data_IF_246400646166
#
_entry.id   IF_246400646166
#
_cell.length_a   1.000
_cell.length_b   1.000
_cell.length_c   1.000
_cell.angle_alpha   90.00
_cell.angle_beta   90.00
_cell.angle_gamma   90.00
#
_symmetry.space_group_name_H-M   'P 1'
#
loop_
_entity.id
_entity.type
_entity.pdbx_description
1 polymer ?
#
# COMPACT_ATOMS: atom_id res chain seq x y z
N UNK A 1 42.27 3.07 -56.84
CA UNK A 1 41.52 2.11 -57.76
C UNK A 1 40.42 1.39 -56.36
N UNK A 2 39.31 1.12 -56.34
CA UNK A 2 38.41 1.19 -57.16
C UNK A 2 36.72 1.88 -56.12
N UNK A 3 35.97 3.04 -56.60
CA UNK A 3 34.89 3.35 -55.95
C UNK A 3 34.19 1.98 -55.98
N UNK A 4 33.11 1.92 -55.28
CA UNK A 4 31.88 0.60 -54.76
C UNK A 4 30.65 1.92 -54.05
N UNK A 5 29.60 2.07 -54.71
CA UNK A 5 28.71 2.72 -54.25
C UNK A 5 27.54 1.67 -53.50
N UNK A 6 27.26 1.56 -52.56
CA UNK A 6 26.16 1.37 -51.71
C UNK A 6 25.04 2.41 -51.53
N UNK A 7 23.66 2.21 -52.46
CA UNK A 7 22.78 2.95 -52.02
C UNK A 7 21.90 1.97 -51.41
N UNK A 8 21.40 2.60 -50.03
CA UNK A 8 20.52 1.87 -49.47
C UNK A 8 19.01 2.22 -49.90
N UNK A 9 18.35 0.71 -49.88
CA UNK A 9 16.87 0.41 -50.61
C UNK A 9 15.94 1.40 -49.62
N UNK A 10 15.15 2.75 -49.67
CA UNK A 10 13.91 2.74 -49.45
C UNK A 10 12.39 2.18 -49.13
N UNK A 11 11.49 1.86 -48.15
CA UNK A 11 11.04 1.16 -48.12
C UNK A 11 9.94 1.99 -48.56
N UNK A 12 8.77 1.13 -49.94
CA UNK A 12 7.67 1.17 -50.48
C UNK A 12 6.37 1.31 -49.54
N UNK A 13 5.62 2.27 -49.55
CA UNK A 13 4.49 2.94 -49.13
C UNK A 13 3.41 1.70 -49.23
N UNK A 14 3.18 0.66 -48.14
CA UNK A 14 2.17 -0.20 -48.04
C UNK A 14 0.77 0.19 -48.04
N UNK A 15 -0.27 0.35 -49.11
CA UNK A 15 -1.81 -0.03 -49.66
C UNK A 15 -2.40 0.38 -48.36
N UNK A 16 -3.56 1.22 -48.83
CA UNK A 16 -4.59 1.91 -48.03
C UNK A 16 -5.91 0.25 -47.83
N UNK A 17 -6.33 0.07 -47.40
CA UNK A 17 -8.02 -1.03 -47.11
C UNK A 17 -9.00 -0.30 -47.53
N UNK A 18 -9.84 -0.96 -47.66
CA UNK A 18 -11.18 -1.00 -48.85
C UNK A 18 -12.09 -0.14 -48.11
N UNK A 19 -12.75 0.63 -48.94
CA UNK A 19 -14.57 1.22 -48.44
C UNK A 19 -15.82 0.22 -48.93
N UNK A 20 -16.17 0.21 -47.81
CA UNK A 20 -17.40 -0.91 -48.20
C UNK A 20 -18.15 -0.38 -49.13
N UNK A 21 -18.09 -1.41 -50.05
CA UNK A 21 -19.32 -1.12 -50.95
C UNK A 21 -20.43 -1.43 -50.60
N UNK A 22 -21.73 -0.78 -50.76
CA UNK A 22 -23.32 -0.98 -51.00
C UNK A 22 -23.45 -0.91 -52.08
N UNK A 23 -24.04 -2.39 -52.91
CA UNK A 23 -24.74 -2.96 -54.17
C UNK A 23 -26.21 -2.66 -54.05
N UNK A 24 -26.51 -1.77 -55.25
CA UNK A 24 -27.85 -2.41 -55.91
C UNK A 24 -27.84 -1.97 -57.00
N UNK A 25 -28.37 -3.46 -58.01
CA UNK A 25 -28.03 -3.36 -59.04
C UNK A 25 -28.54 -2.86 -59.81
N UNK A 26 -28.33 -3.11 -61.48
CA UNK A 26 -28.64 -2.26 -62.48
C UNK A 26 -29.68 -3.41 -63.59
N UNK A 27 -30.81 -2.60 -63.43
CA UNK A 27 -31.55 -3.05 -65.35
C UNK A 27 -32.59 -2.24 -65.28
N UNK A 28 -32.25 -1.57 -66.21
CA UNK A 28 -32.88 -1.07 -67.93
C UNK A 28 -34.80 -0.62 -67.51
N UNK A 29 -34.79 0.89 -67.89
CA UNK A 29 -36.20 0.70 -68.73
C UNK A 29 -36.44 2.05 -68.84
N UNK A 30 -36.34 2.80 -70.66
CA UNK A 30 -36.75 3.38 -70.97
C UNK A 30 -36.54 5.08 -70.40
N UNK A 31 -35.53 5.89 -71.40
CA UNK A 31 -35.69 6.04 -73.12
C UNK A 31 -36.67 7.00 -73.25
N UNK A 32 -36.43 8.08 -73.75
CA UNK A 32 -36.77 9.05 -74.55
C UNK A 32 -37.71 10.85 -73.42
N UNK A 33 -36.64 11.85 -73.92
CA UNK A 33 -37.12 12.63 -74.25
C UNK A 33 -36.00 13.60 -73.89
N UNK A 34 -34.82 13.68 -74.51
CA UNK A 34 -35.01 14.30 -75.94
C UNK A 34 -35.04 15.60 -75.86
N UNK A 35 -33.61 16.42 -76.44
CA UNK A 35 -33.16 17.53 -77.11
C UNK A 35 -33.13 18.88 -75.59
N UNK A 36 -32.11 19.23 -75.71
CA UNK A 36 -31.74 20.92 -76.20
C UNK A 36 -30.41 21.19 -75.67
N UNK A 37 -29.38 20.09 -75.44
CA UNK A 37 -27.89 20.53 -74.80
C UNK A 37 -27.14 21.11 -76.16
N UNK A 38 -27.50 21.19 -77.19
CA UNK A 38 -26.65 21.67 -78.52
C UNK A 38 -26.90 23.50 -79.16
N UNK A 39 -28.29 23.97 -78.45
CA UNK A 39 -28.57 25.24 -78.70
C UNK A 39 -27.45 26.78 -77.73
N UNK A 40 -26.87 26.07 -76.86
CA UNK A 40 -25.39 27.20 -76.24
C UNK A 40 -24.54 27.47 -77.46
N UNK A 41 -24.33 27.15 -78.26
CA UNK A 41 -22.77 27.26 -79.53
C UNK A 41 -23.36 28.40 -80.33
N UNK A 42 -24.38 29.04 -80.14
CA UNK A 42 -25.04 29.51 -81.55
C UNK A 42 -25.66 30.89 -80.93
N UNK A 43 -25.50 31.44 -80.14
CA UNK A 43 -25.74 32.85 -79.35
C UNK A 43 -25.10 33.67 -78.65
N UNK A 44 -23.44 33.72 -79.58
CA UNK A 44 -22.51 34.64 -79.32
C UNK A 44 -22.92 36.03 -80.21
N UNK A 45 -24.21 36.85 -79.83
CA UNK A 45 -24.56 37.98 -80.65
C UNK A 45 -25.51 38.79 -79.77
N UNK A 46 -25.34 38.42 -78.63
CA UNK A 46 -26.51 39.72 -77.89
C UNK A 46 -25.76 39.53 -76.73
N UNK A 47 -23.77 39.63 -75.94
CA UNK A 47 -23.75 41.46 -76.37
C UNK A 47 -24.62 41.78 -74.75
N UNK A 48 -23.86 42.21 -74.28
CA UNK A 48 -23.80 42.86 -72.70
C UNK A 48 -24.59 42.79 -71.60
N UNK A 49 -25.00 41.55 -71.13
CA UNK A 49 -26.04 41.64 -69.84
C UNK A 49 -25.10 40.17 -69.12
N UNK A 50 -24.04 39.52 -69.05
CA UNK A 50 -22.96 39.17 -68.49
C UNK A 50 -21.58 39.27 -67.56
N UNK A 51 -21.56 41.03 -67.81
CA UNK A 51 -20.42 41.17 -67.23
C UNK A 51 -20.62 41.71 -66.14
N UNK A 52 -22.15 41.62 -65.57
CA UNK A 52 -22.03 42.25 -63.98
C UNK A 52 -22.47 40.73 -63.59
N UNK A 53 -21.95 39.45 -63.56
CA UNK A 53 -22.46 38.31 -63.31
C UNK A 53 -20.82 37.50 -63.11
N UNK A 54 -19.86 38.20 -63.40
CA UNK A 54 -18.78 37.76 -62.60
C UNK A 54 -18.03 38.22 -62.07
N UNK A 55 -18.48 39.43 -60.99
CA UNK A 55 -18.54 39.39 -59.76
C UNK A 55 -18.93 38.80 -58.71
N UNK A 56 -20.05 37.85 -59.44
CA UNK A 56 -20.58 36.65 -57.83
C UNK A 56 -19.46 35.13 -58.32
N UNK A 57 -18.50 35.25 -59.50
CA UNK A 57 -17.86 34.05 -59.91
C UNK A 57 -16.37 33.69 -59.02
N UNK A 58 -16.07 35.38 -58.52
CA UNK A 58 -14.65 35.78 -57.48
C UNK A 58 -15.86 35.38 -56.10
N UNK A 59 -16.42 35.98 -55.75
CA UNK A 59 -17.12 35.37 -54.71
C UNK A 59 -16.93 34.40 -54.62
N UNK A 60 -17.67 32.81 -55.36
CA UNK A 60 -17.88 31.91 -54.63
C UNK A 60 -16.75 30.76 -54.91
N UNK A 61 -15.37 31.47 -55.72
CA UNK A 61 -14.13 30.99 -55.90
C UNK A 61 -13.53 31.35 -54.82
N UNK A 62 -14.02 32.29 -53.85
CA UNK A 62 -13.09 32.79 -52.74
C UNK A 62 -13.76 31.93 -51.42
N UNK A 63 -15.00 31.86 -51.54
CA UNK A 63 -15.79 30.83 -50.76
C UNK A 63 -15.65 29.24 -50.57
N UNK A 64 -15.01 28.58 -51.99
CA UNK A 64 -14.55 27.81 -51.97
C UNK A 64 -13.33 27.18 -51.33
N UNK A 65 -12.28 28.56 -51.16
CA UNK A 65 -10.67 28.69 -50.12
C UNK A 65 -11.31 28.60 -48.77
N UNK A 66 -12.85 28.90 -48.49
CA UNK A 66 -13.36 28.78 -46.92
C UNK A 66 -13.83 27.67 -46.75
N UNK A 67 -14.42 26.46 -47.72
CA UNK A 67 -14.40 25.36 -47.22
C UNK A 67 -13.61 24.20 -47.22
N UNK A 68 -12.48 24.97 -48.40
CA UNK A 68 -11.44 23.67 -47.36
C UNK A 68 -10.79 23.74 -46.14
N UNK A 69 -11.17 25.56 -45.59
CA UNK A 69 -11.03 25.33 -44.11
C UNK A 69 -12.12 24.22 -43.29
N UNK A 70 -12.74 24.17 -43.79
CA UNK A 70 -14.12 23.04 -43.19
C UNK A 70 -13.40 21.74 -42.82
N UNK A 71 -12.47 20.94 -43.68
CA UNK A 71 -11.93 19.43 -43.61
C UNK A 71 -10.96 19.99 -42.36
N UNK A 72 -10.57 20.71 -41.94
CA UNK A 72 -10.09 21.21 -40.84
C UNK A 72 -10.33 20.83 -39.04
N UNK A 73 -12.01 21.21 -39.68
CA UNK A 73 -12.70 21.35 -38.12
C UNK A 73 -13.50 20.20 -38.06
N UNK A 74 -13.43 19.14 -38.53
CA UNK A 74 -14.06 17.69 -38.00
C UNK A 74 -13.09 16.63 -37.94
N UNK A 75 -11.72 17.13 -37.92
CA UNK A 75 -10.57 15.99 -37.04
C UNK A 75 -10.57 16.48 -35.58
N UNK A 76 -11.42 15.12 -34.75
CA UNK A 76 -10.70 15.42 -33.51
C UNK A 76 -9.49 14.80 -33.36
N UNK A 77 -9.02 15.93 -32.68
CA UNK A 77 -7.86 15.95 -32.38
C UNK A 77 -7.44 14.84 -31.45
N UNK A 78 -6.36 14.03 -31.42
CA UNK A 78 -5.87 12.94 -30.45
C UNK A 78 -5.42 13.67 -29.01
N UNK A 79 -5.88 13.24 -28.08
CA UNK A 79 -5.70 14.03 -26.66
C UNK A 79 -4.28 13.29 -26.27
N UNK A 80 -3.31 13.91 -26.32
CA UNK A 80 -2.01 13.19 -25.85
C UNK A 80 -1.57 14.05 -24.61
N UNK A 81 -2.29 14.85 -24.04
CA UNK A 81 -2.01 15.53 -22.77
C UNK A 81 -0.54 16.41 -23.23
N UNK A 82 -0.43 17.13 -24.39
CA UNK A 82 0.86 18.00 -24.91
C UNK A 82 2.08 17.02 -24.70
N UNK A 83 2.11 15.45 -25.09
CA UNK A 83 3.45 14.74 -24.48
C UNK A 83 3.49 13.86 -26.41
N UNK A 84 3.07 13.78 -26.82
CA UNK A 84 2.86 13.49 -28.00
C UNK A 84 2.91 14.50 -29.26
N UNK A 85 3.30 14.50 -30.31
CA UNK A 85 2.77 15.20 -31.65
C UNK A 85 2.13 14.04 -32.43
N UNK A 86 2.33 12.59 -32.70
CA UNK A 86 1.97 11.87 -33.46
C UNK A 86 0.80 10.78 -32.50
N UNK A 87 -0.28 10.30 -33.20
CA UNK A 87 -0.59 9.24 -32.55
C UNK A 87 -1.60 8.38 -34.31
N UNK A 88 -2.01 7.37 -33.18
CA UNK A 88 -3.15 6.67 -34.47
C UNK A 88 -4.15 6.35 -33.99
N UNK A 89 -5.16 6.11 -35.35
CA UNK A 89 -6.25 5.61 -34.77
C UNK A 89 -6.45 4.39 -34.65
N UNK A 90 -7.58 3.34 -33.94
CA UNK A 90 -7.47 2.21 -33.22
C UNK A 90 -9.11 2.21 -33.33
N UNK A 91 -9.84 1.41 -34.64
CA UNK A 91 -11.26 1.30 -34.66
C UNK A 91 -12.05 0.45 -33.43
N UNK A 92 -10.53 -0.82 -32.89
CA UNK A 92 -11.54 -1.51 -31.54
C UNK A 92 -11.75 -0.75 -30.80
N UNK A 93 -11.22 0.21 -30.25
CA UNK A 93 -10.58 1.27 -28.98
C UNK A 93 -11.67 2.21 -29.22
N UNK A 94 -12.13 2.53 -30.41
CA UNK A 94 -13.55 3.52 -30.78
C UNK A 94 -14.57 2.67 -30.41
N UNK A 95 -15.06 1.51 -31.10
CA UNK A 95 -16.14 0.57 -30.81
C UNK A 95 -16.09 1.02 -29.25
N UNK A 96 -14.97 0.79 -28.63
CA UNK A 96 -15.35 0.22 -27.30
C UNK A 96 -15.49 1.49 -26.39
N UNK A 97 -15.02 2.37 -27.00
CA UNK A 97 -15.59 4.08 -26.29
C UNK A 97 -16.76 4.36 -26.82
N UNK A 98 -17.74 3.41 -27.15
CA UNK A 98 -19.22 4.13 -27.40
C UNK A 98 -19.24 4.97 -28.44
N UNK A 99 -18.22 5.12 -29.36
CA UNK A 99 -18.11 5.65 -30.93
C UNK A 99 -17.41 7.13 -30.53
N UNK A 100 -16.58 7.50 -29.06
CA UNK A 100 -16.16 8.64 -28.80
C UNK A 100 -14.68 9.25 -29.18
N UNK A 101 -14.21 8.11 -28.78
CA UNK A 101 -12.44 8.16 -29.31
C UNK A 101 -11.70 6.53 -29.69
N UNK A 102 -11.05 6.55 -31.15
CA UNK A 102 -10.49 5.40 -31.26
C UNK A 102 -8.86 6.15 -30.96
N UNK A 103 -8.34 7.43 -31.16
CA UNK A 103 -6.77 7.64 -30.85
C UNK A 103 -6.37 7.31 -29.84
N UNK A 104 -4.90 6.66 -30.16
CA UNK A 104 -3.95 6.33 -29.46
C UNK A 104 -2.62 7.33 -29.36
N UNK A 105 -1.90 7.32 -28.62
CA UNK A 105 -0.93 8.35 -29.14
C UNK A 105 0.43 7.55 -28.98
N UNK A 106 1.61 8.46 -30.22
CA UNK A 106 2.83 7.51 -30.36
C UNK A 106 3.93 8.36 -29.53
N UNK A 107 4.97 7.70 -28.81
CA UNK A 107 5.94 8.23 -28.57
C UNK A 107 5.80 9.07 -27.43
N UNK A 108 5.22 8.90 -26.30
CA UNK A 108 4.88 10.03 -25.33
C UNK A 108 6.46 10.15 -24.55
N UNK A 109 6.32 11.44 -24.95
CA UNK A 109 7.66 12.20 -24.63
C UNK A 109 7.60 12.63 -23.30
N UNK A 110 8.54 13.13 -22.12
CA UNK A 110 8.62 13.76 -20.70
C UNK A 110 7.98 12.65 -19.65
N UNK A 111 8.78 11.41 -20.38
CA UNK A 111 8.65 10.28 -19.58
C UNK A 111 6.82 9.94 -18.92
N UNK A 112 6.40 9.93 -19.75
CA UNK A 112 4.53 9.89 -19.91
C UNK A 112 4.54 8.30 -20.31
N UNK A 113 3.66 8.02 -19.98
CA UNK A 113 2.92 6.18 -20.52
C UNK A 113 1.72 6.07 -21.03
N UNK A 114 1.34 5.52 -21.73
CA UNK A 114 -0.58 4.78 -21.84
C UNK A 114 -1.22 5.49 -23.03
N UNK A 115 -2.22 5.40 -23.77
CA UNK A 115 -2.74 5.90 -24.75
C UNK A 115 -2.90 6.94 -24.92
N UNK A 116 -3.58 8.07 -23.99
CA UNK A 116 -3.39 9.35 -23.60
C UNK A 116 -1.80 10.10 -22.96
N UNK A 117 -0.87 9.28 -23.02
CA UNK A 117 0.10 10.08 -22.29
C UNK A 117 -0.01 10.23 -20.68
N UNK A 118 -0.80 9.47 -19.99
CA UNK A 118 -1.72 10.39 -18.39
C UNK A 118 -1.19 9.63 -17.70
N UNK A 119 -0.21 9.01 -17.73
CA UNK A 119 0.56 8.65 -16.33
C UNK A 119 1.87 8.08 -16.67
N UNK A 120 2.69 8.34 -15.38
CA UNK A 120 4.11 7.96 -15.47
C UNK A 120 4.77 7.07 -15.91
N UNK A 121 5.53 6.46 -16.83
CA UNK A 121 6.22 5.69 -17.07
C UNK A 121 7.25 4.57 -16.01
N UNK A 122 7.29 3.50 -15.94
CA UNK A 122 7.68 2.37 -14.73
C UNK A 122 9.09 3.33 -14.47
N UNK A 123 9.50 3.38 -13.87
CA UNK A 123 10.51 4.39 -12.71
C UNK A 123 10.17 5.78 -12.75
N UNK A 124 9.41 6.70 -12.68
CA UNK A 124 9.08 7.95 -13.02
C UNK A 124 7.23 7.79 -12.04
N UNK A 125 7.17 8.88 -11.28
CA UNK A 125 6.39 9.04 -10.48
C UNK A 125 5.98 10.29 -10.56
N UNK A 126 4.58 10.87 -10.85
CA UNK A 126 3.23 12.28 -10.75
C UNK A 126 3.95 12.51 -9.79
N UNK A 127 4.60 13.78 -10.73
CA UNK A 127 4.56 15.48 -9.65
C UNK A 127 3.20 16.11 -9.09
N UNK A 128 2.33 16.24 -8.18
CA UNK A 128 1.11 16.61 -7.97
C UNK A 128 1.40 17.94 -8.14
N UNK A 129 2.24 18.99 -7.63
CA UNK A 129 2.73 20.47 -8.20
C UNK A 129 2.67 20.92 -8.95
N UNK A 130 2.64 19.93 -10.03
CA UNK A 130 2.66 20.23 -11.90
C UNK A 130 1.08 19.60 -12.26
N UNK A 131 0.68 20.44 -13.15
CA UNK A 131 -0.24 19.57 -14.08
C UNK A 131 0.01 18.77 -15.15
N UNK A 132 -0.77 17.76 -15.40
CA UNK A 132 -0.79 16.54 -16.21
C UNK A 132 0.27 16.70 -17.38
N UNK A 133 0.08 17.80 -18.34
CA UNK A 133 0.37 18.39 -19.19
C UNK A 133 1.74 18.79 -19.26
N UNK A 134 2.44 19.26 -18.04
CA UNK A 134 3.45 19.95 -17.48
C UNK A 134 4.77 18.50 -18.42
N UNK A 135 5.99 19.54 -19.13
CA UNK A 135 6.84 18.48 -19.22
C UNK A 135 7.72 17.91 -18.23
N UNK A 136 7.83 18.44 -16.79
CA UNK A 136 7.77 17.41 -15.83
C UNK A 136 7.13 17.31 -14.98
N UNK A 137 6.25 17.21 -15.19
CA UNK A 137 4.91 16.22 -14.59
C UNK A 137 5.21 14.58 -14.26
N UNK A 138 5.95 14.33 -14.70
CA UNK A 138 6.82 12.72 -14.35
C UNK A 138 8.09 13.15 -13.83
N UNK A 139 8.75 12.59 -12.46
CA UNK A 139 10.07 13.01 -12.31
C UNK A 139 10.29 11.37 -11.78
N UNK A 140 11.36 11.39 -11.88
CA UNK A 140 12.26 10.36 -11.92
C UNK A 140 12.55 9.52 -10.49
N UNK A 141 12.22 8.04 -10.19
CA UNK A 141 12.39 7.36 -8.96
C UNK A 141 13.90 7.84 -8.64
N UNK A 142 14.45 8.04 -7.25
CA UNK A 142 16.06 8.03 -7.19
C UNK A 142 16.00 6.70 -5.99
N UNK A 143 15.61 5.84 -6.05
CA UNK A 143 15.90 4.59 -5.41
C UNK A 143 17.02 4.39 -5.37
N UNK A 144 17.41 4.38 -3.71
CA UNK A 144 18.82 4.27 -3.50
C UNK A 144 19.63 2.55 -3.45
N UNK A 145 20.38 2.53 -4.66
CA UNK A 145 20.64 1.09 -5.03
C UNK A 145 20.79 -0.01 -3.73
N UNK A 146 21.53 0.47 -2.73
CA UNK A 146 21.44 -0.34 -1.69
C UNK A 146 20.25 -0.92 -0.89
N UNK A 147 19.64 0.41 -0.47
CA UNK A 147 18.74 0.92 0.47
C UNK A 147 17.43 0.01 -0.18
N UNK A 148 16.91 0.19 -1.29
CA UNK A 148 15.76 0.04 -1.80
C UNK A 148 15.88 -1.58 -2.36
N UNK A 149 14.92 -2.50 -2.52
CA UNK A 149 14.40 -3.52 -3.60
C UNK A 149 14.56 -3.69 -4.29
N UNK A 150 13.84 -2.47 -5.02
CA UNK A 150 13.99 -2.15 -6.50
C UNK A 150 13.74 -0.93 -6.55
N UNK A 151 13.71 -0.43 -8.12
CA UNK A 151 13.96 0.79 -8.60
C UNK A 151 12.55 1.44 -9.04
N UNK A 152 11.15 0.87 -9.18
CA UNK A 152 10.39 1.23 -9.61
C UNK A 152 9.36 1.67 -7.89
N UNK A 153 9.33 2.87 -7.86
CA UNK A 153 8.65 3.86 -6.88
C UNK A 153 7.24 3.37 -6.85
N UNK A 154 6.40 4.13 -6.09
CA UNK A 154 5.31 3.93 -6.62
C UNK A 154 4.42 5.46 -6.88
N UNK A 155 3.51 5.32 -8.02
CA UNK A 155 3.65 6.23 -9.19
C UNK A 155 2.65 7.42 -8.45
N UNK A 156 2.04 7.97 -7.29
CA UNK A 156 1.43 8.56 -7.07
C UNK A 156 2.01 9.24 -5.61
N UNK A 157 2.51 8.47 -4.91
CA UNK A 157 3.61 8.75 -4.12
C UNK A 157 5.22 9.47 -4.07
N UNK A 158 5.34 8.30 -5.19
CA UNK A 158 7.19 8.75 -5.42
C UNK A 158 7.72 7.34 -4.12
N UNK A 159 7.21 6.80 -3.23
CA UNK A 159 8.18 6.31 -2.31
C UNK A 159 8.72 5.09 -2.75
N UNK A 160 9.73 4.77 -2.59
CA UNK A 160 10.59 3.31 -2.83
C UNK A 160 10.30 2.49 -2.19
N UNK A 161 10.58 1.01 -2.30
CA UNK A 161 9.94 -0.42 -1.75
C UNK A 161 11.61 -0.19 -1.07
N UNK A 162 11.22 0.22 0.14
CA UNK A 162 12.41 -0.03 0.95
C UNK A 162 12.79 -1.43 1.73
N UNK A 163 13.88 -1.83 2.07
CA UNK A 163 14.04 -2.89 2.62
C UNK A 163 14.51 -2.70 4.11
N UNK A 164 14.40 -3.86 4.96
CA UNK A 164 14.32 -3.90 6.24
C UNK A 164 14.99 -2.98 7.26
N UNK A 165 14.54 -1.92 8.16
CA UNK A 165 15.18 -1.06 8.55
C UNK A 165 15.92 -0.25 7.86
N UNK A 166 15.40 0.25 6.68
CA UNK A 166 15.68 1.44 5.67
C UNK A 166 14.24 1.84 5.91
N UNK A 167 14.54 3.22 5.85
CA UNK A 167 13.29 4.65 5.46
C UNK A 167 13.92 5.58 4.93
N UNK A 168 13.18 6.38 4.57
CA UNK A 168 13.01 7.62 3.50
C UNK A 168 12.25 7.25 2.63
N UNK A 169 11.76 8.06 1.66
CA UNK A 169 10.67 8.52 -0.09
C UNK A 169 11.60 7.31 -1.14
N UNK A 170 13.46 7.85 -0.47
CA UNK A 170 14.14 7.16 -1.71
C UNK A 170 14.99 5.77 -1.18
N UNK A 171 14.41 5.58 -0.05
CA UNK A 171 15.55 4.65 1.16
C UNK A 171 17.04 5.04 1.20
N UNK A 172 17.27 6.10 1.47
CA UNK A 172 18.53 6.36 1.20
C UNK A 172 19.15 6.10 2.94
N UNK A 173 18.35 6.15 4.43
CA UNK A 173 18.90 5.99 5.93
C UNK A 173 17.90 5.02 6.28
N UNK A 174 18.64 4.69 7.31
CA UNK A 174 18.10 3.44 8.41
C UNK A 174 16.70 4.16 9.18
N UNK A 175 16.30 3.02 9.38
CA UNK A 175 15.23 3.86 10.78
C UNK A 175 15.35 4.37 11.89
N UNK A 176 15.26 4.91 13.15
CA UNK A 176 15.36 4.89 14.19
C UNK A 176 15.45 3.57 14.84
N UNK A 177 16.39 3.64 15.55
CA UNK A 177 16.89 1.98 16.06
C UNK A 177 17.68 0.69 15.18
N UNK A 178 18.61 1.71 14.30
CA UNK A 178 19.12 1.09 13.18
C UNK A 178 20.25 1.97 12.75
N UNK A 179 21.27 1.12 12.71
CA UNK A 179 22.35 1.23 12.31
C UNK A 179 23.10 0.58 10.89
N UNK A 180 23.86 1.48 10.20
CA UNK A 180 24.28 0.92 8.64
C UNK A 180 25.00 -0.45 9.25
N UNK A 181 25.15 -0.88 8.17
CA UNK A 181 26.02 -2.15 7.89
C UNK A 181 27.01 -2.22 6.82
N UNK A 182 27.70 -3.14 6.52
CA UNK A 182 28.90 -3.01 5.74
C UNK A 182 28.06 -3.86 4.48
N UNK A 183 26.94 -4.73 4.58
CA UNK A 183 26.93 -5.75 3.92
C UNK A 183 25.49 -5.06 3.09
N UNK A 184 25.80 -5.28 1.38
CA UNK A 184 24.75 -4.71 0.36
C UNK A 184 23.35 -5.51 0.63
N UNK A 185 23.26 -6.32 0.93
CA UNK A 185 22.39 -7.47 0.75
C UNK A 185 21.10 -6.61 2.23
N UNK A 186 21.71 -6.36 3.63
CA UNK A 186 21.10 -6.22 4.73
C UNK A 186 21.81 -4.92 5.42
N UNK A 187 21.76 -3.46 4.91
CA UNK A 187 22.35 -2.73 4.61
C UNK A 187 22.03 -1.53 6.43
N UNK A 188 20.73 -1.78 6.67
CA UNK A 188 20.62 -1.78 8.21
C UNK A 188 19.89 -2.54 9.10
N UNK A 189 20.84 -2.60 10.41
CA UNK A 189 20.89 -3.63 11.69
C UNK A 189 20.60 -2.64 12.82
N UNK A 190 19.28 -3.48 13.04
CA UNK A 190 19.03 -2.81 14.84
C UNK A 190 19.87 -2.81 15.44
N UNK A 191 20.18 -1.77 16.13
CA UNK A 191 21.17 -1.33 17.20
C UNK A 191 20.54 -2.10 18.56
N UNK A 192 21.42 -2.86 18.96
CA UNK A 192 21.60 -3.69 20.25
C UNK A 192 21.59 -2.16 20.92
N UNK A 193 20.51 -2.95 21.84
CA UNK A 193 20.42 -1.67 23.26
C UNK A 193 21.24 -2.44 24.31
N UNK A 194 22.69 -1.63 24.16
CA UNK A 194 23.46 -1.47 25.61
C UNK A 194 23.12 -1.11 26.21
N UNK A 195 22.59 -1.47 27.51
CA UNK A 195 22.47 -0.92 28.90
C UNK A 195 23.89 -0.39 29.06
N UNK A 196 24.00 0.59 29.26
CA UNK A 196 25.33 1.31 30.40
C UNK A 196 25.97 0.20 31.79
N UNK A 197 26.13 -1.28 31.51
CA UNK A 197 26.42 -2.29 32.35
C UNK A 197 26.55 -3.10 31.59
N UNK A 198 27.65 -3.25 30.81
CA UNK A 198 28.01 -4.22 30.05
C UNK A 198 29.58 -3.72 29.21
N UNK A 199 30.59 -3.70 30.12
CA UNK A 199 31.96 -3.57 29.65
C UNK A 199 32.32 -4.70 30.21
N UNK A 200 32.94 -6.00 29.48
CA UNK A 200 33.41 -7.54 30.00
C UNK A 200 32.53 -8.32 30.17
N UNK A 201 32.00 -9.14 29.43
CA UNK A 201 32.24 -10.49 29.50
C UNK A 201 31.83 -11.21 28.28
N UNK A 202 32.88 -11.51 27.45
CA UNK A 202 33.40 -13.18 27.56
C UNK A 202 31.97 -13.99 27.35
N UNK A 203 32.02 -14.89 26.81
CA UNK A 203 30.85 -15.88 27.09
C UNK A 203 30.89 -16.45 28.32
N UNK A 204 29.74 -16.13 28.91
CA UNK A 204 28.67 -16.94 29.93
C UNK A 204 27.30 -16.90 29.68
N UNK A 205 26.93 -17.68 29.16
CA UNK A 205 25.52 -17.61 29.39
C UNK A 205 25.22 -17.09 30.61
N UNK A 206 23.93 -16.38 30.98
CA UNK A 206 23.87 -16.68 32.42
C UNK A 206 22.98 -18.16 32.71
N UNK A 207 24.01 -18.77 32.98
CA UNK A 207 23.29 -20.17 33.28
C UNK A 207 22.43 -20.35 34.51
N UNK A 208 21.31 -19.94 34.32
CA UNK A 208 20.34 -20.37 35.33
C UNK A 208 18.98 -19.80 34.91
N UNK A 209 18.66 -19.32 33.64
CA UNK A 209 17.38 -18.62 32.96
C UNK A 209 16.80 -19.87 32.49
N UNK A 210 17.07 -21.04 32.26
CA UNK A 210 16.48 -22.38 31.96
C UNK A 210 15.86 -23.33 33.38
N UNK A 211 16.30 -22.98 34.59
CA UNK A 211 15.94 -23.53 36.30
C UNK A 211 15.32 -22.49 36.09
N UNK A 212 15.37 -21.44 36.01
CA UNK A 212 14.48 -19.81 36.84
C UNK A 212 12.97 -19.96 36.32
N UNK A 213 12.64 -20.34 34.83
CA UNK A 213 11.65 -20.30 34.36
C UNK A 213 11.73 -21.02 33.17
N UNK A 214 10.71 -22.71 33.01
CA UNK A 214 11.03 -23.10 32.05
C UNK A 214 9.63 -22.07 30.38
N UNK A 215 10.54 -21.38 29.55
CA UNK A 215 10.05 -20.63 28.61
C UNK A 215 8.98 -21.22 27.98
N UNK A 216 7.89 -21.16 27.59
CA UNK A 216 6.91 -21.79 26.98
C UNK A 216 7.51 -21.76 25.38
N UNK A 217 8.40 -23.14 25.25
CA UNK A 217 8.78 -23.67 23.94
C UNK A 217 7.51 -24.14 23.63
N UNK A 218 6.71 -23.73 22.26
CA UNK A 218 5.62 -24.42 21.46
C UNK A 218 4.57 -23.96 21.77
N UNK A 219 3.40 -24.77 20.57
CA UNK A 219 1.92 -24.35 20.59
C UNK A 219 1.52 -25.43 21.87
N UNK A 220 1.44 -23.86 22.57
CA UNK A 220 1.02 -24.28 24.01
C UNK A 220 -0.40 -24.75 23.86
N UNK A 221 -0.77 -26.03 24.35
CA UNK A 221 -2.14 -26.94 24.24
C UNK A 221 -2.83 -26.29 26.24
N UNK A 222 -3.44 -25.18 26.10
CA UNK A 222 -4.40 -25.28 27.50
C UNK A 222 -5.04 -26.38 27.85
N UNK A 223 -5.31 -27.10 28.38
CA UNK A 223 -6.49 -28.27 29.16
C UNK A 223 -6.94 -27.81 30.60
N UNK A 224 -8.15 -28.70 30.64
CA UNK A 224 -8.63 -28.69 31.61
C UNK A 224 -7.83 -28.32 32.91
N UNK A 225 -7.06 -29.70 32.92
CA UNK A 225 -6.40 -28.82 34.33
C UNK A 225 -5.69 -28.11 34.68
N UNK A 226 -4.66 -27.77 34.00
CA UNK A 226 -3.81 -26.54 34.22
C UNK A 226 -5.30 -25.07 33.76
N UNK A 227 -6.03 -25.07 33.39
CA UNK A 227 -6.83 -23.99 34.01
C UNK A 227 -7.83 -23.96 35.24
N UNK A 228 -7.89 -25.06 35.40
CA UNK A 228 -8.40 -25.20 36.84
C UNK A 228 -7.29 -24.99 37.96
N UNK A 229 -6.28 -25.19 38.05
CA UNK A 229 -4.99 -25.46 39.03
C UNK A 229 -4.50 -23.03 39.11
N UNK A 230 -5.33 -22.29 37.99
CA UNK A 230 -5.00 -21.18 37.94
C UNK A 230 -6.31 -20.61 39.10
N UNK A 231 -5.75 -19.27 39.50
CA UNK A 231 -6.74 -18.45 40.12
C UNK A 231 -8.08 -17.27 39.55
N UNK A 232 -7.27 -16.68 38.49
CA UNK A 232 -7.06 -15.98 36.99
C UNK A 232 -6.88 -16.23 35.88
N UNK A 233 -7.98 -16.26 35.13
CA UNK A 233 -7.75 -16.30 33.69
C UNK A 233 -8.58 -15.03 32.91
N UNK A 234 -8.09 -14.36 32.42
CA UNK A 234 -8.20 -13.10 31.50
C UNK A 234 -7.26 -12.34 30.36
N UNK A 235 -8.11 -12.32 29.34
CA UNK A 235 -7.82 -11.68 28.10
C UNK A 235 -7.53 -9.82 28.29
N UNK A 236 -6.47 -9.51 28.35
CA UNK A 236 -6.14 -8.09 28.54
C UNK A 236 -5.44 -7.83 26.88
N UNK A 237 -5.83 -6.39 27.16
CA UNK A 237 -4.34 -5.43 25.82
C UNK A 237 -3.71 -5.25 26.51
N UNK A 238 -2.24 -4.88 26.21
CA UNK A 238 -1.22 -4.26 26.49
C UNK A 238 -1.18 -2.99 26.11
N UNK A 239 -1.13 -1.66 27.13
CA UNK A 239 -1.24 -0.42 26.42
C UNK A 239 0.00 0.64 26.47
N UNK A 240 0.61 0.21 28.01
CA UNK A 240 1.92 0.61 27.60
C UNK A 240 2.79 0.03 28.98
N UNK A 241 4.20 0.61 29.35
CA UNK A 241 4.96 -0.03 30.38
C UNK A 241 6.27 0.45 30.99
N UNK A 242 5.94 0.67 32.44
CA UNK A 242 6.67 1.86 33.00
C UNK A 242 7.30 0.93 34.25
N UNK A 243 9.08 0.97 34.48
CA UNK A 243 9.69 0.08 35.13
C UNK A 243 10.01 1.18 37.17
N UNK A 244 9.08 0.31 37.34
CA UNK A 244 8.93 0.45 39.33
C UNK A 244 10.12 -0.16 39.65
N UNK A 245 11.10 0.69 40.02
CA UNK A 245 12.06 -0.36 40.70
C UNK A 245 12.52 -1.62 39.82
N UNK A 246 12.19 -3.12 40.52
CA UNK A 246 12.28 -4.34 40.08
C UNK A 246 11.46 -4.96 38.98
N UNK A 247 10.36 -4.56 39.59
CA UNK A 247 8.62 -4.69 39.00
C UNK A 247 8.55 -3.07 37.70
N UNK A 248 8.05 -4.34 36.85
CA UNK A 248 7.71 -3.94 35.05
C UNK A 248 6.74 -3.58 35.56
N UNK A 249 5.96 -2.47 35.57
CA UNK A 249 4.31 -2.28 35.35
C UNK A 249 3.65 -2.04 34.13
N UNK A 250 2.68 -2.71 33.66
CA UNK A 250 2.15 -2.93 32.54
C UNK A 250 0.75 -2.60 32.73
N UNK A 251 0.35 -1.38 32.28
CA UNK A 251 -0.96 -0.73 32.07
C UNK A 251 -2.05 -1.64 30.70
N UNK A 252 -2.79 -1.79 31.62
CA UNK A 252 -3.31 -3.19 30.36
C UNK A 252 -5.01 -3.23 30.68
N UNK A 253 -5.36 -3.18 29.23
CA UNK A 253 -6.89 -3.36 29.53
C UNK A 253 -7.52 -4.72 29.53
N UNK A 254 -8.51 -5.33 30.66
CA UNK A 254 -8.75 -6.15 30.72
C UNK A 254 -10.11 -6.37 29.24
N UNK A 255 -10.20 -6.97 29.01
CA UNK A 255 -11.49 -7.12 28.10
C UNK A 255 -12.22 -8.57 28.21
N UNK A 256 -12.10 -9.70 28.58
CA UNK A 256 -12.99 -10.63 29.04
C UNK A 256 -12.15 -11.58 30.43
N UNK A 257 -12.94 -11.80 31.07
CA UNK A 257 -12.60 -12.52 32.96
C UNK A 257 -13.21 -13.77 32.16
N UNK A 258 -12.50 -15.03 32.26
CA UNK A 258 -12.65 -16.39 32.19
C UNK A 258 -12.68 -17.24 33.39
N UNK A 259 -12.07 -16.74 34.16
CA UNK A 259 -12.14 -17.46 35.71
C UNK A 259 -11.31 -16.08 36.84
N UNK A 260 -11.84 -15.82 37.92
CA UNK A 260 -11.71 -15.36 38.83
C UNK A 260 -12.11 -15.96 40.19
N UNK A 261 -11.09 -16.21 41.08
CA UNK A 261 -10.93 -16.91 42.08
C UNK A 261 -10.32 -15.96 43.36
N UNK A 262 -11.46 -15.49 44.26
CA UNK A 262 -10.81 -14.32 45.30
C UNK A 262 -11.74 -12.87 44.74
N UNK A 263 -11.20 -12.02 44.78
CA UNK A 263 -11.33 -10.82 44.53
C UNK A 263 -11.60 -10.58 42.92
N UNK A 264 -12.96 -9.98 42.72
CA UNK A 264 -13.93 -9.95 41.62
C UNK A 264 -13.17 -9.24 40.72
N UNK A 265 -12.44 -9.68 39.88
CA UNK A 265 -11.71 -9.03 38.30
C UNK A 265 -12.66 -8.18 37.78
N UNK A 266 -12.50 -6.49 37.67
CA UNK A 266 -13.32 -5.79 36.77
C UNK A 266 -12.91 -6.22 35.54
N UNK A 267 -13.85 -5.84 34.31
CA UNK A 267 -13.24 -5.34 33.22
C UNK A 267 -12.64 -3.72 32.60
N UNK A 268 -11.80 -3.92 31.69
CA UNK A 268 -11.09 -2.27 32.13
C UNK A 268 -9.82 -1.97 32.42
N UNK A 269 -9.38 -1.05 32.89
CA UNK A 269 -8.13 -0.65 33.43
C UNK A 269 -7.80 -1.46 34.28
N UNK A 270 -6.42 -1.95 34.47
CA UNK A 270 -6.11 -2.53 35.20
C UNK A 270 -4.23 -2.79 35.10
N UNK A 271 -3.63 -3.17 35.98
CA UNK A 271 -2.33 -3.19 36.27
C UNK A 271 -1.63 -4.49 36.33
N UNK A 272 -0.84 -4.98 35.33
CA UNK A 272 -0.07 -6.35 35.33
C UNK A 272 1.30 -6.07 35.61
N UNK A 273 1.83 -6.74 36.84
CA UNK A 273 3.35 -6.12 37.31
C UNK A 273 3.60 -7.78 36.65
N UNK A 274 5.42 -7.65 36.71
CA UNK A 274 6.01 -8.37 36.04
C UNK A 274 7.46 -8.28 36.24
N UNK A 275 7.75 -9.34 37.18
CA UNK A 275 9.33 -9.19 37.57
C UNK A 275 10.36 -8.94 36.80
N UNK A 276 11.07 -7.88 36.82
CA UNK A 276 12.07 -7.22 35.39
C UNK A 276 13.41 -8.51 35.47
N UNK A 277 13.67 -9.74 36.29
CA UNK A 277 14.32 -10.73 36.41
C UNK A 277 13.39 -11.65 35.14
N UNK A 278 12.13 -11.67 35.16
CA UNK A 278 11.83 -12.64 34.22
C UNK A 278 11.00 -12.10 32.76
N UNK A 279 11.43 -10.79 33.12
CA UNK A 279 11.35 -9.95 31.41
C UNK A 279 12.82 -10.27 31.00
N UNK A 280 13.68 -10.41 31.90
CA UNK A 280 15.19 -10.48 31.36
C UNK A 280 14.98 -11.84 30.72
N UNK A 281 14.47 -12.66 31.36
CA UNK A 281 14.73 -14.32 30.54
C UNK A 281 13.30 -14.51 29.44
N UNK A 282 12.90 -13.52 29.07
CA UNK A 282 11.61 -13.25 27.87
C UNK A 282 10.83 -14.26 28.61
N UNK A 283 10.27 -14.50 30.01
CA UNK A 283 9.48 -15.40 30.32
C UNK A 283 8.48 -13.88 31.25
N UNK A 284 7.68 -13.81 30.90
CA UNK A 284 6.92 -13.62 29.60
C UNK A 284 7.28 -12.96 28.47
N UNK A 285 7.45 -13.26 27.30
CA UNK A 285 7.72 -12.47 26.06
C UNK A 285 6.05 -11.67 26.03
N UNK A 286 5.93 -10.53 26.80
CA UNK A 286 4.88 -9.18 25.90
C UNK A 286 5.12 -8.21 24.99
N UNK A 287 4.19 -8.08 24.58
CA UNK A 287 4.30 -7.30 23.10
C UNK A 287 3.41 -5.73 23.23
N UNK A 288 3.53 -4.27 23.26
CA UNK A 288 2.83 -3.92 23.72
C UNK A 288 2.03 -3.69 22.21
N UNK A 289 0.63 -3.40 22.12
CA UNK A 289 -0.28 -3.20 21.23
C UNK A 289 -1.05 -4.71 20.87
N UNK A 290 -0.18 -5.75 21.48
CA UNK A 290 -1.12 -7.01 21.34
C UNK A 290 -1.83 -7.38 22.36
N UNK A 291 -2.83 -8.57 22.13
CA UNK A 291 -3.59 -9.03 22.94
C UNK A 291 -3.02 -10.34 23.38
N UNK A 292 -3.10 -10.53 24.83
CA UNK A 292 -2.49 -11.68 25.56
C UNK A 292 -3.63 -12.09 26.41
N UNK A 293 -3.68 -13.89 26.19
CA UNK A 293 -4.37 -14.48 27.68
C UNK A 293 -3.20 -14.58 28.55
N UNK A 294 -3.38 -14.40 29.80
CA UNK A 294 -2.46 -14.25 31.17
C UNK A 294 -3.75 -14.95 32.31
N UNK A 295 -3.07 -15.80 32.98
CA UNK A 295 -3.40 -16.76 33.66
C UNK A 295 -2.49 -16.81 34.83
N UNK A 296 -2.55 -16.46 36.21
CA UNK A 296 -2.35 -16.74 37.07
C UNK A 296 -3.20 -17.23 38.35
N UNK A 297 -1.29 -17.32 39.25
CA UNK A 297 -2.35 -17.39 40.51
C UNK A 297 -2.39 -16.14 41.39
N UNK A 298 -2.81 -16.44 42.92
CA UNK A 298 -2.97 -15.04 43.50
C UNK A 298 -1.79 -15.03 44.44
N UNK A 299 -1.34 -16.13 44.44
CA UNK A 299 -0.24 -16.19 45.28
C UNK A 299 1.15 -15.90 44.49
N UNK A 300 2.37 -15.20 44.34
CA UNK A 300 3.43 -14.76 43.92
C UNK A 300 3.78 -13.60 44.05
N UNK A 301 4.34 -13.13 45.23
CA UNK A 301 5.21 -12.13 45.60
C UNK A 301 4.84 -11.13 46.38
N UNK A 302 4.60 -10.76 47.35
CA UNK A 302 5.01 -9.83 48.45
C UNK A 302 6.36 -8.92 47.96
N UNK A 303 5.75 -7.90 47.16
CA UNK A 303 6.43 -6.96 46.95
C UNK A 303 7.44 -6.23 48.30
N UNK A 304 8.28 -6.39 48.38
CA UNK A 304 8.66 -5.49 49.90
C UNK A 304 8.40 -4.03 49.93
N UNK A 305 7.97 -4.16 51.33
CA UNK A 305 7.91 -3.12 51.66
C UNK A 305 8.87 -2.08 51.91
N UNK A 306 8.63 -0.68 51.53
CA UNK A 306 9.89 -0.08 51.41
C UNK A 306 10.69 0.56 52.68
N UNK A 307 12.03 0.32 53.11
CA UNK A 307 12.60 -0.21 54.30
C UNK A 307 12.28 0.76 55.70
N UNK A 308 13.19 0.79 57.00
CA UNK A 308 12.71 0.69 57.75
C UNK A 308 13.26 2.61 58.27
N UNK A 309 11.54 3.08 58.31
CA UNK A 309 11.70 4.15 59.09
C UNK A 309 10.96 4.80 60.37
N UNK A 310 11.83 4.53 61.88
CA UNK A 310 11.66 4.88 62.87
C UNK A 310 10.26 5.84 63.35
N UNK A 311 9.46 5.58 63.93
CA UNK A 311 8.13 6.65 64.38
C UNK A 311 7.39 5.89 65.17
N UNK A 312 7.06 6.05 66.48
CA UNK A 312 6.19 5.15 67.24
C UNK A 312 4.55 6.79 67.01
N UNK A 313 3.44 6.11 66.65
CA UNK A 313 2.32 7.03 66.28
C UNK A 313 1.48 7.28 65.50
N UNK A 314 0.15 6.12 64.98
CA UNK A 314 -0.46 6.80 64.13
C UNK A 314 -0.59 5.72 62.87
N UNK A 315 -1.58 4.77 62.77
CA UNK A 315 -1.89 4.23 61.58
C UNK A 315 -2.09 4.70 60.27
N UNK A 316 -1.36 4.13 59.53
CA UNK A 316 -1.60 4.47 58.27
C UNK A 316 -1.61 3.45 57.06
N UNK A 317 -2.32 2.52 56.80
CA UNK A 317 -1.96 1.32 56.15
C UNK A 317 -1.60 2.26 54.76
N UNK A 318 -0.44 1.73 54.02
CA UNK A 318 0.26 2.51 52.75
C UNK A 318 -0.49 1.89 51.13
N UNK A 319 -0.51 2.28 50.95
CA UNK A 319 -1.12 1.58 49.25
C UNK A 319 -0.54 0.39 49.20
N UNK A 320 -1.30 -0.69 49.52
CA UNK A 320 -1.65 -2.10 49.12
C UNK A 320 -1.74 -1.83 47.08
N UNK A 321 -0.43 -2.74 46.54
CA UNK A 321 -0.25 -2.65 45.26
C UNK A 321 -1.25 -3.46 44.40
N UNK A 322 -2.62 -2.68 44.01
CA UNK A 322 -3.79 -3.68 44.02
C UNK A 322 -3.30 -3.99 41.90
N UNK A 323 -3.28 -5.07 41.71
CA UNK A 323 -3.15 -5.27 40.17
C UNK A 323 -2.88 -6.85 40.47
N UNK A 324 -2.88 -7.33 38.71
CA UNK A 324 -2.58 -8.65 38.40
C UNK A 324 -0.88 -9.37 38.20
N UNK A 325 -0.47 -10.41 38.94
CA UNK A 325 0.65 -10.59 39.36
C UNK A 325 1.31 -11.73 37.96
N UNK A 326 2.24 -11.76 37.12
CA UNK A 326 2.38 -12.75 36.37
C UNK A 326 3.74 -12.54 36.49
N UNK A 327 4.31 -13.74 37.36
CA UNK A 327 5.17 -14.78 38.14
C UNK A 327 5.31 -15.94 37.45
N UNK A 328 6.88 -16.43 37.35
CA UNK A 328 7.16 -18.25 36.72
C UNK A 328 5.98 -18.75 36.34
N UNK A 329 5.28 -18.99 37.43
CA UNK A 329 4.02 -20.21 37.23
C UNK A 329 2.75 -19.72 36.38
N UNK A 330 3.04 -18.05 36.23
CA UNK A 330 2.21 -17.55 35.44
C UNK A 330 2.19 -17.88 33.78
N UNK A 331 0.78 -18.23 33.05
CA UNK A 331 1.22 -17.93 31.63
C UNK A 331 0.50 -17.10 30.99
N UNK A 332 1.29 -16.26 30.08
CA UNK A 332 1.21 -15.07 29.43
C UNK A 332 1.22 -15.46 28.01
N UNK A 333 0.61 -15.97 27.32
CA UNK A 333 0.49 -16.20 25.85
C UNK A 333 -0.12 -14.73 25.07
N UNK A 334 0.68 -15.04 23.38
CA UNK A 334 -0.93 -13.97 22.54
C UNK A 334 -2.03 -14.91 22.63
N UNK A 335 -2.78 -14.01 22.29
CA UNK A 335 -4.27 -14.70 21.86
C UNK A 335 -4.47 -15.18 20.68
N UNK A 336 -5.62 -15.93 20.81
CA UNK A 336 -5.95 -16.48 19.76
C UNK A 336 -7.47 -16.92 20.03
N UNK A 337 -8.24 -16.63 18.36
CA UNK A 337 -9.65 -16.34 18.79
C UNK A 337 -10.16 -17.65 19.05
N UNK A 338 -9.13 -18.91 18.75
CA UNK A 338 -9.73 -20.22 18.91
C UNK A 338 -9.68 -20.66 20.57
N UNK A 339 -9.08 -19.61 21.07
CA UNK A 339 -9.29 -19.94 22.74
C UNK A 339 -10.19 -19.64 23.25
N UNK A 340 -10.86 -18.45 22.66
CA UNK A 340 -12.22 -18.09 23.53
C UNK A 340 -13.44 -18.97 23.76
N UNK A 341 -13.69 -20.33 22.79
CA UNK A 341 -14.59 -21.24 22.67
C UNK A 341 -14.50 -21.86 23.94
N UNK A 342 -13.06 -22.35 23.87
CA UNK A 342 -12.15 -23.27 24.65
C UNK A 342 -12.12 -22.83 25.89
N UNK A 343 -12.26 -21.25 26.44
CA UNK A 343 -11.77 -21.14 27.60
C UNK A 343 -13.47 -21.19 28.36
N UNK A 344 -14.38 -20.74 27.55
CA UNK A 344 -15.79 -20.59 27.74
C UNK A 344 -16.12 -22.15 28.35
N UNK A 345 -15.74 -23.18 27.73
CA UNK A 345 -16.29 -24.71 27.64
C UNK A 345 -15.67 -24.72 29.33
N UNK A 346 -14.58 -24.73 29.27
CA UNK A 346 -13.63 -24.63 30.95
C UNK A 346 -14.13 -23.96 32.03
N UNK A 347 -14.54 -22.89 31.74
CA UNK A 347 -15.50 -22.36 32.90
C UNK A 347 -16.68 -22.49 32.98
N UNK A 348 -17.44 -22.96 32.30
CA UNK A 348 -18.44 -24.25 32.24
C UNK A 348 -18.38 -25.23 32.81
N UNK A 349 -17.64 -25.95 32.48
CA UNK A 349 -17.18 -27.09 33.40
C UNK A 349 -16.47 -26.67 34.79
N UNK A 350 -16.00 -25.89 35.20
CA UNK A 350 -15.58 -25.79 36.13
C UNK A 350 -16.70 -25.51 37.26
N UNK A 351 -17.54 -24.42 36.52
CA UNK A 351 -18.93 -23.95 37.48
C UNK A 351 -19.87 -25.29 37.36
N UNK A 352 -19.88 -26.69 36.58
CA UNK A 352 -20.07 -28.09 37.15
C UNK A 352 -19.36 -28.46 38.14
N UNK A 353 -18.18 -28.09 38.96
CA UNK A 353 -17.97 -28.53 39.60
C UNK A 353 -16.80 -29.85 38.86
N UNK A 354 -16.31 -29.82 37.46
CA UNK A 354 -15.38 -30.85 36.86
C UNK A 354 -13.82 -30.70 37.44
N UNK A 355 -13.87 -29.10 38.11
CA UNK A 355 -12.30 -29.54 38.27
C UNK A 355 -11.17 -30.03 39.19
N UNK A 356 -12.15 -31.21 40.54
CA UNK A 356 -12.37 -32.32 41.12
C UNK A 356 -11.43 -33.56 40.06
N UNK A 357 -11.61 -33.77 39.05
CA UNK A 357 -11.58 -34.87 38.22
C UNK A 357 -10.39 -35.28 37.08
N UNK A 358 -9.83 -33.68 37.28
CA UNK A 358 -9.20 -33.02 36.29
C UNK A 358 -7.36 -33.12 36.15
#
# INVERSE_FOLDING_TARGET
>A
MGQGNSLGMWPLPCALPPVPQSGTGRSNGWASLGLLGNIWASLGLLGNGWASLGLLGNIWASLGLLGNGWASLGLLACNCNLHARRCRFNMELYKLSGRKSGGVCMNCRHNTAGRHCHYCKEGFYRDMARPISHRRACKACDCHPVGAAGKTCNQTTGQCPCKDGVTGPTCNRCAKGYQQSRSPVAPCIKIPVVNPTAAVSSTEEPADCESYCKPVKGNLKINMKKFCKKDYAVQVNVLDMETVGDWAKFSVSVVSVYKSRGEPLKRGDNILWVHMKDLACKCPKIQMSNRFLVMGGAEGGTAPAAGPGVGPGGGVSGPERVGLVADKNSLVIQWRDVWMRRLRKFQRKEKKGKCSKA
#
